data_IF_345024370016
#
_entry.id   IF_345024370016
#
_cell.length_a   1.000
_cell.length_b   1.000
_cell.length_c   1.000
_cell.angle_alpha   90.00
_cell.angle_beta   90.00
_cell.angle_gamma   90.00
#
_symmetry.space_group_name_H-M   'P 1'
#
loop_
_entity.id
_entity.type
_entity.pdbx_description
1 polymer ?
#
# COMPACT_ATOMS: atom_id res chain seq x y z
N UNK A 1 18.40 14.61 -18.66
CA UNK A 1 17.08 15.02 -17.30
C UNK A 1 16.52 14.14 -16.62
N UNK A 2 17.26 13.89 -15.59
CA UNK A 2 16.68 12.63 -14.83
C UNK A 2 15.47 12.95 -13.71
N UNK A 3 14.61 13.46 -13.98
CA UNK A 3 13.47 13.55 -12.77
C UNK A 3 13.26 12.49 -12.10
N UNK A 4 13.99 11.43 -11.66
CA UNK A 4 13.62 10.16 -11.00
C UNK A 4 12.80 10.83 -9.46
N UNK A 5 11.72 11.35 -9.62
CA UNK A 5 11.15 11.69 -7.98
C UNK A 5 11.55 10.69 -7.25
N UNK A 6 12.39 12.11 -5.96
CA UNK A 6 12.70 11.43 -5.19
C UNK A 6 11.47 10.08 -4.32
N UNK A 7 11.51 9.30 -4.12
CA UNK A 7 10.94 8.24 -3.59
C UNK A 7 11.30 8.67 -1.68
N UNK A 8 10.09 9.85 -1.44
CA UNK A 8 9.84 10.18 0.61
C UNK A 8 9.97 8.50 0.82
N UNK A 9 11.65 8.43 1.57
CA UNK A 9 11.27 7.46 2.80
C UNK A 9 10.12 7.84 3.98
N UNK A 10 9.10 7.87 3.74
CA UNK A 10 8.24 8.34 4.41
C UNK A 10 7.62 6.57 4.79
N UNK A 11 8.22 5.33 4.69
CA UNK A 11 7.16 4.56 4.38
C UNK A 11 6.32 3.45 5.65
N UNK A 12 6.49 3.64 7.07
CA UNK A 12 5.77 3.83 8.04
C UNK A 12 5.00 4.19 8.25
N UNK A 13 4.54 5.42 7.99
CA UNK A 13 3.12 6.37 8.60
C UNK A 13 1.87 6.32 7.41
N UNK A 14 2.44 5.94 6.64
CA UNK A 14 1.78 6.07 4.89
C UNK A 14 0.80 4.93 4.85
N UNK A 15 1.56 3.51 5.03
CA UNK A 15 0.54 2.25 5.04
C UNK A 15 -0.73 2.34 6.09
N UNK A 16 -0.06 2.45 7.53
CA UNK A 16 -0.89 2.53 8.58
C UNK A 16 -2.33 3.48 8.61
N UNK A 17 -1.93 4.70 7.34
CA UNK A 17 -3.28 6.13 7.14
C UNK A 17 -3.54 5.31 6.04
N UNK A 18 -3.27 4.42 4.98
CA UNK A 18 -4.12 3.39 4.06
C UNK A 18 -5.08 2.28 4.90
N UNK A 19 -4.99 1.65 6.36
CA UNK A 19 -5.53 1.17 6.50
C UNK A 19 -6.14 1.35 8.12
N UNK A 20 -6.03 2.53 8.47
CA UNK A 20 -7.12 2.92 9.84
C UNK A 20 -7.85 4.35 9.01
N UNK A 21 -7.47 5.50 8.15
CA UNK A 21 -7.72 6.35 7.18
C UNK A 21 -8.98 6.19 6.68
N UNK A 22 -9.49 7.36 6.48
CA UNK A 22 -10.73 6.93 5.30
C UNK A 22 -10.65 7.05 4.04
N UNK A 23 -10.89 5.99 3.38
CA UNK A 23 -11.71 5.12 2.32
C UNK A 23 -12.41 5.88 1.52
N UNK A 24 -12.07 6.63 0.77
CA UNK A 24 -12.77 7.34 -0.10
C UNK A 24 -13.21 7.34 -0.97
N UNK A 25 -12.78 5.29 -1.69
CA UNK A 25 -12.90 4.76 -2.72
C UNK A 25 -14.80 4.20 -2.86
N UNK A 26 -15.55 5.38 -2.10
CA UNK A 26 -16.86 4.62 -1.78
C UNK A 26 -17.84 5.93 -2.62
N UNK A 27 -18.92 5.62 -3.06
CA UNK A 27 -20.15 6.52 -2.48
C UNK A 27 -20.04 7.70 -2.17
N UNK A 28 -20.20 8.85 -2.98
CA UNK A 28 -20.55 10.36 -2.17
C UNK A 28 -19.31 10.66 -0.93
N UNK A 29 -18.07 9.91 -0.85
CA UNK A 29 -16.91 10.34 -0.52
C UNK A 29 -16.40 11.49 -1.29
N UNK A 30 -16.75 12.07 -2.69
CA UNK A 30 -16.38 12.87 -3.29
C UNK A 30 -15.55 14.20 -2.78
N UNK A 31 -14.50 15.19 -2.35
CA UNK A 31 -14.48 16.38 -2.18
C UNK A 31 -14.39 16.29 -0.41
N UNK A 32 -14.30 15.77 -0.04
CA UNK A 32 -14.20 15.53 1.94
C UNK A 32 -12.37 15.17 1.89
N UNK A 33 -12.43 16.79 2.79
CA UNK A 33 -11.24 16.88 3.42
C UNK A 33 -10.56 15.56 4.29
N UNK A 34 -9.57 14.81 3.26
CA UNK A 34 -8.88 13.36 4.22
C UNK A 34 -7.88 13.83 5.37
N UNK A 35 -7.41 14.97 4.83
CA UNK A 35 -6.32 14.90 6.12
C UNK A 35 -6.95 15.51 7.51
N UNK A 36 -7.77 16.08 7.41
CA UNK A 36 -8.33 16.72 8.45
C UNK A 36 -9.31 15.28 9.29
N UNK A 37 -10.02 14.54 8.55
CA UNK A 37 -10.50 13.04 8.95
C UNK A 37 -9.44 11.88 9.29
N UNK A 38 -8.59 12.22 8.84
CA UNK A 38 -7.80 11.29 9.09
C UNK A 38 -7.21 11.58 10.53
N UNK A 39 -6.64 12.98 10.57
CA UNK A 39 -6.31 13.37 11.78
C UNK A 39 -6.98 12.76 12.97
N UNK A 40 -8.44 13.21 12.88
CA UNK A 40 -9.33 13.24 13.84
C UNK A 40 -9.28 11.31 14.41
N UNK A 41 -9.46 10.10 12.61
CA UNK A 41 -8.88 9.04 13.39
C UNK A 41 -8.38 8.45 13.97
N UNK A 42 -6.91 9.18 13.80
CA UNK A 42 -5.42 8.65 14.61
C UNK A 42 -5.46 9.31 15.78
N UNK A 43 -5.99 10.68 16.39
CA UNK A 43 -6.08 11.18 17.34
C UNK A 43 -7.35 9.85 18.61
N UNK A 44 -8.43 9.52 17.76
CA UNK A 44 -9.49 8.53 18.29
C UNK A 44 -9.00 7.46 18.47
N UNK A 45 -8.23 6.97 17.58
CA UNK A 45 -7.92 4.96 17.61
C UNK A 45 -6.53 4.95 18.19
N UNK A 46 -5.77 6.06 18.69
CA UNK A 46 -4.18 5.80 18.99
C UNK A 46 -4.12 5.22 20.36
N UNK A 47 -3.26 4.09 20.36
CA UNK A 47 -3.22 3.28 21.65
C UNK A 47 -4.30 1.90 22.05
N UNK A 48 -5.20 2.00 21.53
CA UNK A 48 -6.24 0.99 21.31
C UNK A 48 -6.06 -0.52 20.87
N UNK A 49 -6.40 -1.27 21.71
CA UNK A 49 -6.44 -2.96 20.43
C UNK A 49 -6.23 -3.17 19.27
N UNK A 50 -7.27 -1.96 18.73
CA UNK A 50 -7.10 -2.46 17.49
C UNK A 50 -5.92 -1.16 16.40
N UNK A 51 -5.82 -0.56 17.09
CA UNK A 51 -4.70 0.10 16.63
C UNK A 51 -3.64 -0.62 16.22
N UNK A 52 -3.30 -1.55 17.11
CA UNK A 52 -2.14 -2.14 17.65
C UNK A 52 -2.46 -3.52 16.54
N UNK A 53 -3.59 -4.06 16.07
CA UNK A 53 -3.53 -4.78 15.52
C UNK A 53 -3.49 -4.60 14.13
N UNK A 54 -3.96 -3.04 14.05
CA UNK A 54 -3.98 -2.87 12.43
C UNK A 54 -2.74 -2.79 12.15
N UNK A 55 -1.63 -1.91 13.12
CA UNK A 55 -0.01 -2.05 12.94
C UNK A 55 0.70 -3.32 12.45
N UNK A 56 0.65 -4.24 13.44
CA UNK A 56 0.64 -5.86 12.88
C UNK A 56 0.40 -5.95 11.13
N UNK A 57 -0.95 -5.65 11.00
CA UNK A 57 -1.19 -6.42 9.67
C UNK A 57 -1.01 -5.41 8.79
N UNK A 58 -0.26 -3.88 8.95
CA UNK A 58 0.28 -3.61 7.92
C UNK A 58 1.80 -3.76 7.71
N UNK A 59 2.29 -4.39 9.07
CA UNK A 59 3.46 -4.80 8.84
C UNK A 59 3.47 -6.56 8.27
N UNK A 60 2.61 -7.22 8.51
CA UNK A 60 2.69 -8.30 7.70
C UNK A 60 2.14 -8.21 6.04
N UNK A 61 1.58 -7.42 5.50
CA UNK A 61 1.27 -7.10 4.20
C UNK A 61 2.40 -6.45 3.80
N UNK A 62 3.12 -5.74 4.43
CA UNK A 62 4.49 -5.08 3.75
C UNK A 62 5.69 -6.07 3.78
N UNK A 63 5.54 -6.90 4.47
CA UNK A 63 6.42 -8.14 4.30
C UNK A 63 6.31 -8.69 3.09
N UNK A 64 5.02 -9.29 2.68
CA UNK A 64 4.54 -9.60 1.57
C UNK A 64 4.68 -8.88 -0.09
N UNK A 65 4.62 -8.12 0.38
CA UNK A 65 5.18 -7.07 -0.94
C UNK A 65 6.55 -7.52 -1.41
N UNK A 66 7.18 -6.94 0.14
CA UNK A 66 9.08 -7.39 0.20
C UNK A 66 9.32 -8.34 -0.46
N UNK A 67 8.82 -9.83 -0.27
CA UNK A 67 8.60 -10.96 -0.73
C UNK A 67 8.55 -11.06 -2.17
N UNK A 68 7.05 -10.57 -2.73
CA UNK A 68 7.03 -10.61 -3.83
C UNK A 68 7.59 -9.50 -4.67
N UNK A 69 8.45 -8.51 -4.08
CA UNK A 69 9.44 -7.95 -5.01
C UNK A 69 10.55 -8.37 -5.57
N UNK A 70 10.88 -9.29 -4.24
CA UNK A 70 12.21 -9.92 -4.38
C UNK A 70 11.95 -11.09 -5.23
N UNK A 71 11.01 -11.33 -5.55
CA UNK A 71 10.31 -12.83 -6.62
C UNK A 71 10.30 -11.90 -8.25
N UNK A 72 10.04 -10.62 -8.12
CA UNK A 72 9.71 -10.07 -9.38
C UNK A 72 10.82 -10.21 -9.77
N UNK A 73 11.93 -9.80 -9.03
CA UNK A 73 13.60 -8.91 -9.73
C UNK A 73 14.22 -10.13 -10.07
N UNK A 74 13.47 -11.64 -9.66
CA UNK A 74 14.38 -12.97 -10.12
C UNK A 74 13.60 -13.34 -11.51
N UNK A 75 12.40 -12.23 -11.84
CA UNK A 75 12.02 -13.09 -13.20
C UNK A 75 12.65 -12.69 -14.30
N UNK A 76 13.26 -13.81 -15.43
CA UNK A 76 13.36 -13.37 -16.54
C UNK A 76 12.79 -12.79 -17.59
N UNK A 77 13.62 -11.94 -18.53
CA UNK A 77 12.29 -11.95 -19.96
C UNK A 77 11.97 -12.62 -20.49
N UNK A 78 12.86 -14.27 -20.60
CA UNK A 78 12.30 -14.93 -21.50
C UNK A 78 11.38 -16.13 -20.52
N UNK A 79 11.46 -15.96 -19.36
CA UNK A 79 10.13 -16.48 -18.26
C UNK A 79 9.19 -15.43 -18.53
N UNK A 80 9.49 -14.30 -18.54
CA UNK A 80 7.89 -12.99 -18.63
C UNK A 80 7.34 -13.37 -20.44
N UNK A 81 8.22 -13.46 -21.07
CA UNK A 81 7.60 -13.64 -22.33
C UNK A 81 6.87 -14.64 -22.81
N UNK A 82 7.52 -16.25 -21.82
CA UNK A 82 6.97 -17.37 -22.05
C UNK A 82 5.42 -17.26 -21.69
N UNK A 83 5.12 -16.64 -20.53
CA UNK A 83 4.23 -16.23 -19.56
C UNK A 83 3.06 -15.43 -20.34
N UNK A 84 3.48 -14.58 -21.24
CA UNK A 84 2.87 -13.17 -21.96
C UNK A 84 2.24 -14.19 -23.25
N UNK A 85 3.09 -15.27 -24.07
CA UNK A 85 2.20 -16.33 -25.30
C UNK A 85 1.68 -17.06 -24.08
N UNK A 86 1.65 -17.59 -22.60
CA UNK A 86 0.82 -18.53 -22.55
C UNK A 86 -0.95 -17.63 -22.14
N UNK A 87 -0.72 -16.34 -21.62
CA UNK A 87 -2.40 -15.80 -21.19
C UNK A 87 -2.27 -15.56 -22.56
N UNK A 88 -2.04 -14.76 -23.32
CA UNK A 88 -3.12 -14.41 -25.04
C UNK A 88 -3.44 -15.58 -25.87
N UNK A 89 -3.00 -17.40 -25.28
CA UNK A 89 -3.60 -18.01 -26.18
C UNK A 89 -4.42 -18.64 -25.08
N UNK A 90 -5.08 -18.23 -23.98
CA UNK A 90 -6.30 -18.20 -23.19
C UNK A 90 -7.20 -17.20 -23.32
#
# INVERSE_FOLDING_TARGET
>A
MDDMKKVGNSSCNDGLLLRMGLNDNKAGMQGLDKEKINKIIMEATKGSRFYENELKKDQQVNQRIEKMMRLKEKITTQQLLKAQLQVLIL
#
